data_IF_390986176207
#
_entry.id   IF_390986176207
#
_cell.length_a   1.000
_cell.length_b   1.000
_cell.length_c   1.000
_cell.angle_alpha   90.00
_cell.angle_beta   90.00
_cell.angle_gamma   90.00
#
_symmetry.space_group_name_H-M   'P 1'
#
loop_
_entity.id
_entity.type
_entity.pdbx_description
1 polymer ?
#
# COMPACT_ATOMS: atom_id res chain seq x y z
N UNK A 1 -23.11 79.59 48.65
CA UNK A 1 -21.90 79.38 48.56
C UNK A 1 -20.80 77.77 49.08
N UNK A 2 -21.65 76.77 48.18
CA UNK A 2 -19.85 75.97 47.85
C UNK A 2 -20.02 75.12 46.89
N UNK A 3 -18.79 74.99 45.99
CA UNK A 3 -18.90 74.71 45.00
C UNK A 3 -19.16 73.15 45.08
N UNK A 4 -20.39 72.78 44.45
CA UNK A 4 -19.98 71.22 43.83
C UNK A 4 -19.04 71.26 42.58
N UNK A 5 -18.09 70.67 42.49
CA UNK A 5 -16.93 70.58 42.18
C UNK A 5 -17.39 68.94 41.09
N UNK A 6 -17.59 69.29 39.37
CA UNK A 6 -17.60 67.90 39.08
C UNK A 6 -16.27 67.17 38.58
N UNK A 7 -15.67 65.85 39.43
CA UNK A 7 -15.37 65.03 38.19
C UNK A 7 -13.83 65.10 37.70
N UNK A 8 -12.91 64.42 37.50
CA UNK A 8 -11.92 63.56 36.58
C UNK A 8 -11.29 62.23 37.33
N UNK A 9 -12.51 61.09 37.61
CA UNK A 9 -11.80 59.98 37.75
C UNK A 9 -10.81 59.32 36.45
N UNK A 10 -9.45 59.73 36.70
CA UNK A 10 -8.67 59.31 35.58
C UNK A 10 -8.78 57.85 35.58
N UNK A 11 -9.47 57.22 34.24
CA UNK A 11 -9.66 55.69 34.17
C UNK A 11 -8.13 56.06 33.36
N UNK A 12 -7.18 54.79 34.03
CA UNK A 12 -5.84 54.62 33.71
C UNK A 12 -6.13 53.62 32.17
N UNK A 13 -5.37 53.51 31.73
CA UNK A 13 -5.85 52.90 30.52
C UNK A 13 -5.54 51.24 30.62
N UNK A 14 -6.67 51.05 30.40
CA UNK A 14 -6.36 49.56 30.68
C UNK A 14 -5.29 48.60 29.88
N UNK A 15 -4.59 48.00 30.11
CA UNK A 15 -2.98 47.04 29.55
C UNK A 15 -3.68 46.13 29.34
N UNK A 16 -4.20 45.74 30.37
CA UNK A 16 -5.36 44.20 29.91
C UNK A 16 -6.11 43.83 28.86
N UNK A 17 -6.59 44.78 28.17
CA UNK A 17 -6.59 44.67 26.61
C UNK A 17 -5.94 44.18 25.73
N UNK A 18 -4.85 44.97 25.60
CA UNK A 18 -3.91 45.12 24.68
C UNK A 18 -2.87 43.84 24.61
N UNK A 19 -2.40 43.60 26.04
CA UNK A 19 -2.09 42.24 26.15
C UNK A 19 -2.41 41.24 25.80
N UNK A 20 -3.85 41.08 25.95
CA UNK A 20 -4.82 39.88 25.05
C UNK A 20 -4.93 39.65 23.93
N UNK A 21 -4.64 41.01 22.73
CA UNK A 21 -4.36 41.18 21.67
C UNK A 21 -3.06 40.36 21.42
N UNK A 22 -2.32 41.18 21.97
CA UNK A 22 -1.28 40.41 21.35
C UNK A 22 -0.86 38.52 21.56
N UNK A 23 -1.20 38.32 22.40
CA UNK A 23 -1.19 36.53 23.02
C UNK A 23 -1.86 36.00 22.09
N UNK A 24 -3.22 36.50 21.46
CA UNK A 24 -3.81 36.26 20.36
C UNK A 24 -2.92 36.41 18.82
N UNK A 25 -2.50 37.44 18.78
CA UNK A 25 -1.72 37.58 17.50
C UNK A 25 -0.60 36.73 17.34
N UNK A 26 0.24 36.50 18.52
CA UNK A 26 1.50 35.55 18.36
C UNK A 26 0.93 34.48 18.38
N UNK A 27 -0.20 33.64 18.93
CA UNK A 27 -0.63 32.19 18.91
C UNK A 27 -1.15 32.26 17.50
N UNK A 28 -1.74 33.03 16.53
CA UNK A 28 -2.11 32.70 15.22
C UNK A 28 -0.96 32.88 14.37
N UNK A 29 0.28 33.47 14.58
CA UNK A 29 1.37 33.45 13.85
C UNK A 29 2.05 32.19 14.11
N UNK A 30 2.17 31.53 15.41
CA UNK A 30 2.53 30.34 15.78
C UNK A 30 1.88 29.21 14.60
N UNK A 31 0.58 29.59 14.68
CA UNK A 31 -0.05 28.43 14.30
C UNK A 31 0.12 28.59 12.93
N UNK A 32 0.09 29.74 12.17
CA UNK A 32 0.37 30.00 11.07
C UNK A 32 1.70 29.41 10.49
N UNK A 33 2.68 29.26 11.19
CA UNK A 33 3.99 28.65 10.89
C UNK A 33 4.18 27.66 10.95
N UNK A 34 3.32 27.15 12.01
CA UNK A 34 3.21 25.29 12.18
C UNK A 34 2.49 24.67 10.88
N UNK A 35 1.32 25.43 10.44
CA UNK A 35 0.77 24.90 9.49
C UNK A 35 1.51 24.99 7.84
N UNK A 36 2.31 26.06 7.96
CA UNK A 36 3.45 26.28 6.69
C UNK A 36 4.59 25.68 6.78
N UNK A 37 5.29 25.05 7.82
CA UNK A 37 5.87 24.28 8.25
C UNK A 37 5.34 22.83 7.80
N UNK A 38 4.15 22.60 8.37
CA UNK A 38 3.86 21.43 7.84
C UNK A 38 3.24 21.06 6.77
N UNK A 39 3.31 22.02 5.87
CA UNK A 39 2.79 21.90 4.37
C UNK A 39 4.35 21.78 3.65
N UNK A 40 4.99 22.40 4.26
CA UNK A 40 6.46 22.73 3.37
C UNK A 40 7.41 21.36 3.28
N UNK A 41 7.47 20.56 4.84
CA UNK A 41 7.82 19.26 5.19
C UNK A 41 6.99 18.40 4.37
N UNK A 42 5.50 18.02 4.41
CA UNK A 42 4.83 17.16 3.53
C UNK A 42 4.81 17.41 2.30
N UNK A 43 5.32 18.45 1.75
CA UNK A 43 4.97 18.90 -0.34
C UNK A 43 6.10 17.87 -0.54
N UNK A 44 6.86 17.55 0.05
CA UNK A 44 8.31 16.56 -0.99
C UNK A 44 8.08 15.28 -0.70
N UNK A 45 7.21 15.14 -0.93
CA UNK A 45 6.90 12.94 -0.70
C UNK A 45 8.32 12.59 -1.57
N UNK A 46 9.04 13.23 -2.63
CA UNK A 46 9.95 12.09 -3.37
C UNK A 46 10.96 11.57 -2.48
N UNK A 47 11.47 12.26 -1.49
CA UNK A 47 12.79 11.51 -0.88
C UNK A 47 12.24 10.52 -0.55
N UNK A 48 11.02 10.69 0.67
CA UNK A 48 10.47 9.16 0.87
C UNK A 48 10.06 8.33 0.25
N UNK A 49 9.60 8.40 -0.82
CA UNK A 49 8.92 7.42 -1.75
C UNK A 49 10.25 6.68 -2.52
N UNK A 50 11.69 7.24 -2.59
CA UNK A 50 13.02 6.65 -3.27
C UNK A 50 12.95 5.90 -1.85
N UNK A 51 13.27 6.13 -1.03
CA UNK A 51 13.70 5.45 0.62
C UNK A 51 12.99 4.65 0.88
N UNK A 52 11.61 4.92 0.70
CA UNK A 52 10.60 3.35 0.81
C UNK A 52 10.48 2.23 -0.29
N UNK A 53 11.17 2.73 -1.36
CA UNK A 53 11.50 1.68 -2.13
C UNK A 53 12.64 1.10 -2.28
N UNK A 54 13.94 2.17 -2.31
CA UNK A 54 15.24 1.26 -2.38
C UNK A 54 15.90 0.72 -1.02
N UNK A 55 15.32 0.93 0.10
CA UNK A 55 15.52 0.64 1.50
C UNK A 55 14.04 -0.02 2.37
N UNK A 56 13.10 -0.67 1.96
CA UNK A 56 12.08 -1.46 2.50
C UNK A 56 11.84 -2.19 1.50
N UNK A 57 11.10 -1.76 0.11
CA UNK A 57 10.46 -2.84 -0.98
C UNK A 57 11.36 -3.58 -1.37
N UNK A 58 12.30 -2.98 -1.79
CA UNK A 58 13.26 -3.98 -2.56
C UNK A 58 14.02 -5.14 -1.73
N UNK A 59 14.37 -4.53 -0.95
CA UNK A 59 14.64 -5.98 0.36
C UNK A 59 13.58 -6.92 1.11
N UNK A 60 12.79 -6.46 0.98
CA UNK A 60 11.24 -7.33 1.15
C UNK A 60 10.51 -7.69 -0.34
N UNK A 61 11.01 -7.44 -1.07
CA UNK A 61 10.81 -8.41 -2.58
C UNK A 61 11.81 -9.37 -2.52
N UNK A 62 13.01 -8.93 -2.67
CA UNK A 62 14.52 -10.06 -2.28
C UNK A 62 14.74 -11.21 -1.20
N UNK A 63 13.67 -10.70 -0.08
CA UNK A 63 13.42 -11.91 0.72
C UNK A 63 11.79 -12.61 1.10
N UNK A 64 11.11 -12.28 -0.15
CA UNK A 64 9.96 -12.95 0.10
C UNK A 64 10.07 -14.62 -0.49
N UNK A 65 8.72 -15.20 -0.72
CA UNK A 65 8.59 -16.36 -0.80
C UNK A 65 8.73 -16.66 -2.77
N UNK A 66 8.70 -15.34 -2.86
CA UNK A 66 8.72 -15.40 -4.84
C UNK A 66 9.34 -16.19 -5.57
N UNK A 67 9.31 -16.75 -6.81
CA UNK A 67 10.36 -17.33 -7.24
C UNK A 67 11.43 -16.87 -7.68
N UNK A 68 12.89 -17.08 -8.10
CA UNK A 68 13.78 -16.01 -8.40
C UNK A 68 13.78 -15.27 -9.59
N UNK A 69 12.88 -15.50 -10.61
CA UNK A 69 13.05 -14.89 -11.63
C UNK A 69 11.47 -13.93 -11.69
N UNK A 70 11.29 -14.01 -10.83
CA UNK A 70 10.04 -13.25 -10.23
C UNK A 70 10.58 -12.07 -9.72
N UNK A 71 10.79 -12.40 -8.20
CA UNK A 71 11.95 -11.16 -7.80
C UNK A 71 13.13 -10.62 -8.43
N UNK A 72 14.05 -11.02 -9.30
CA UNK A 72 14.45 -10.09 -10.18
C UNK A 72 13.66 -9.33 -10.96
N UNK A 73 12.65 -9.87 -11.88
CA UNK A 73 11.56 -9.21 -12.33
C UNK A 73 11.66 -7.71 -11.76
N UNK A 74 10.41 -8.18 -10.56
CA UNK A 74 9.99 -7.43 -9.46
C UNK A 74 11.06 -5.72 -9.08
N UNK A 75 12.04 -7.05 -8.63
CA UNK A 75 12.95 -5.75 -7.95
C UNK A 75 13.59 -4.74 -8.99
N UNK A 76 14.46 -5.53 -10.00
CA UNK A 76 14.14 -4.81 -11.43
C UNK A 76 13.77 -3.83 -11.62
N UNK A 77 12.30 -3.67 -11.92
CA UNK A 77 11.26 -2.87 -12.24
C UNK A 77 10.98 -1.73 -11.22
N UNK A 78 11.74 -2.22 -9.64
CA UNK A 78 11.39 -1.30 -8.78
C UNK A 78 12.40 -0.49 -8.70
N UNK A 79 13.83 -0.86 -9.33
CA UNK A 79 15.12 -0.17 -9.61
C UNK A 79 14.63 0.87 -10.31
N UNK A 80 14.22 0.86 -11.83
CA UNK A 80 14.08 1.39 -12.55
C UNK A 80 13.01 2.58 -12.21
N UNK A 81 12.42 2.56 -11.48
CA UNK A 81 11.16 3.56 -10.33
C UNK A 81 11.94 5.02 -9.94
N UNK A 82 13.44 4.63 -9.61
CA UNK A 82 14.45 5.32 -8.42
C UNK A 82 14.65 6.50 -9.47
N UNK A 83 15.06 6.62 -10.24
CA UNK A 83 16.06 7.29 -11.29
C UNK A 83 14.65 7.98 -11.77
N UNK A 84 13.40 7.48 -12.02
CA UNK A 84 12.19 8.88 -12.24
C UNK A 84 11.76 9.04 -11.23
N UNK A 85 11.84 9.01 -9.79
CA UNK A 85 11.19 9.65 -8.60
C UNK A 85 12.21 10.59 -8.33
N UNK A 86 13.53 10.25 -8.22
CA UNK A 86 14.77 11.15 -8.06
C UNK A 86 15.01 12.47 -8.91
N UNK A 87 14.38 12.57 -10.66
CA UNK A 87 14.93 13.15 -11.27
C UNK A 87 13.36 14.21 -11.42
N UNK A 88 12.44 13.69 -10.61
CA UNK A 88 10.86 14.00 -10.67
C UNK A 88 10.64 14.31 -11.73
N UNK A 89 10.56 12.73 -13.06
CA UNK A 89 9.81 12.83 -14.26
C UNK A 89 8.41 12.21 -13.90
N UNK A 90 7.92 11.89 -12.68
CA UNK A 90 6.59 11.62 -12.45
C UNK A 90 6.40 13.06 -11.75
N UNK A 91 4.90 12.99 -11.75
CA UNK A 91 4.21 14.43 -11.24
C UNK A 91 3.48 13.64 -10.03
N UNK A 92 3.15 14.07 -9.04
CA UNK A 92 2.72 14.09 -7.60
C UNK A 92 1.18 13.43 -7.25
N UNK A 93 0.36 13.38 -8.66
CA UNK A 93 -0.32 12.67 -8.75
C UNK A 93 0.05 11.17 -9.19
N UNK A 94 1.04 10.83 -10.44
CA UNK A 94 1.40 9.56 -10.48
C UNK A 94 2.01 9.15 -9.70
N UNK A 95 2.99 9.57 -9.08
CA UNK A 95 3.47 9.43 -7.33
C UNK A 95 2.50 9.09 -6.27
N UNK A 96 1.50 9.36 -6.26
CA UNK A 96 0.38 9.22 -5.40
C UNK A 96 -0.27 8.06 -5.84
N UNK A 97 -0.83 7.48 -7.02
CA UNK A 97 -1.18 6.74 -7.75
C UNK A 97 -0.28 5.72 -7.34
N UNK A 98 1.43 5.65 -7.94
CA UNK A 98 2.40 4.57 -7.46
C UNK A 98 2.13 4.34 -6.18
N UNK A 99 2.15 5.10 -4.94
CA UNK A 99 2.57 4.67 -4.00
C UNK A 99 0.64 3.83 -3.59
N UNK A 100 -0.11 4.46 -3.80
CA UNK A 100 -1.18 3.44 -3.30
C UNK A 100 -0.78 1.93 -3.74
N UNK A 101 -0.98 2.21 -5.44
CA UNK A 101 -0.58 1.00 -6.39
C UNK A 101 0.20 0.16 -5.58
N UNK A 102 1.06 0.36 -5.44
CA UNK A 102 2.49 -0.34 -4.45
C UNK A 102 2.13 -0.96 -3.00
N UNK A 103 1.18 -0.31 -2.48
CA UNK A 103 1.12 -0.41 -0.95
C UNK A 103 -0.26 -1.10 -1.03
N UNK A 104 -0.96 -1.29 -1.82
CA UNK A 104 -2.23 -2.08 -1.69
C UNK A 104 -1.87 -3.29 -2.88
N UNK A 105 -0.53 -3.60 -3.37
CA UNK A 105 -0.43 -4.48 -4.15
C UNK A 105 -0.59 -6.49 -4.20
N UNK A 106 -1.37 -6.87 -4.59
CA UNK A 106 -1.40 -8.14 -4.28
C UNK A 106 -0.34 -9.16 -4.40
N UNK A 107 0.11 -8.69 -5.78
CA UNK A 107 1.39 -9.80 -6.35
C UNK A 107 2.15 -9.53 -5.53
N UNK A 108 2.82 -8.39 -4.87
CA UNK A 108 3.51 -8.84 -3.66
C UNK A 108 3.57 -9.61 -2.48
N UNK A 109 2.75 -10.26 -2.38
CA UNK A 109 2.25 -11.61 -1.55
C UNK A 109 2.42 -12.51 -2.18
N UNK A 110 2.68 -12.74 -3.64
CA UNK A 110 2.05 -14.01 -4.44
C UNK A 110 3.04 -15.31 -4.28
N UNK A 111 4.02 -14.54 -3.82
CA UNK A 111 5.25 -15.73 -3.21
C UNK A 111 4.63 -17.16 -2.12
N UNK A 112 3.73 -16.41 -1.16
CA UNK A 112 2.94 -17.69 -0.67
C UNK A 112 2.22 -18.07 -1.63
N UNK A 113 1.03 -17.68 -2.28
CA UNK A 113 0.46 -18.72 -3.54
C UNK A 113 1.08 -19.27 -4.49
N UNK A 114 2.40 -19.10 -4.57
CA UNK A 114 3.39 -19.97 -5.25
C UNK A 114 3.63 -21.35 -4.16
N UNK A 115 4.35 -20.70 -3.01
CA UNK A 115 4.32 -22.16 -1.80
C UNK A 115 3.14 -22.58 -2.28
N UNK A 116 2.00 -22.42 -1.48
CA UNK A 116 0.90 -22.95 -1.15
C UNK A 116 0.48 -24.09 -3.05
N UNK A 117 0.89 -24.01 -3.55
CA UNK A 117 0.73 -24.41 -4.72
C UNK A 117 1.81 -25.24 -5.33
N UNK A 118 3.08 -25.38 -4.62
CA UNK A 118 4.49 -26.10 -4.70
C UNK A 118 3.93 -27.25 -4.05
N UNK A 119 3.29 -26.82 -2.50
CA UNK A 119 2.87 -27.71 -1.54
C UNK A 119 1.81 -28.75 -1.96
N UNK A 120 1.07 -27.86 -2.25
CA UNK A 120 -0.48 -28.88 -2.59
C UNK A 120 0.19 -30.18 -3.34
N UNK A 121 0.90 -30.29 -4.07
CA UNK A 121 1.79 -31.72 -4.85
C UNK A 121 1.54 -32.91 -3.75
N UNK A 122 2.56 -32.47 -2.52
CA UNK A 122 3.02 -33.34 -1.70
C UNK A 122 2.26 -33.96 -0.66
N UNK A 123 1.26 -32.73 -0.58
CA UNK A 123 0.37 -33.11 1.07
C UNK A 123 -0.83 -34.31 0.61
N UNK A 124 -0.98 -34.80 0.01
CA UNK A 124 -1.74 -36.37 -0.25
C UNK A 124 -3.10 -35.75 -0.93
N UNK A 125 -3.35 -34.69 -1.19
CA UNK A 125 -4.61 -34.36 -2.08
C UNK A 125 -4.84 -34.93 -3.12
N UNK A 126 -5.66 -35.01 -4.04
CA UNK A 126 -6.21 -35.93 -5.06
C UNK A 126 -5.38 -34.96 -6.28
N UNK A 127 -5.26 -35.70 -7.48
CA UNK A 127 -5.00 -34.85 -8.81
C UNK A 127 -5.71 -34.10 -9.21
N UNK A 128 -7.11 -33.90 -8.95
CA UNK A 128 -8.08 -33.02 -9.15
C UNK A 128 -8.60 -31.97 -8.41
N UNK A 129 -7.83 -31.72 -7.28
CA UNK A 129 -7.56 -30.66 -5.85
C UNK A 129 -6.38 -30.11 -6.71
N UNK A 130 -5.49 -30.97 -7.31
CA UNK A 130 -4.17 -29.76 -7.17
C UNK A 130 -4.06 -29.17 -8.08
N UNK A 131 -5.22 -29.76 -9.27
CA UNK A 131 -5.54 -28.55 -10.94
C UNK A 131 -6.46 -27.96 -10.14
N UNK A 132 -7.17 -28.09 -9.34
CA UNK A 132 -7.81 -26.96 -8.79
C UNK A 132 -7.63 -25.63 -8.16
N UNK A 133 -6.68 -26.39 -7.29
CA UNK A 133 -5.94 -25.43 -6.95
C UNK A 133 -5.12 -24.22 -7.78
N UNK A 134 -4.15 -25.14 -8.62
CA UNK A 134 -3.61 -24.14 -9.91
C UNK A 134 -4.60 -23.22 -10.46
N UNK A 135 -5.77 -23.82 -10.89
CA UNK A 135 -6.93 -23.23 -11.81
C UNK A 135 -7.39 -21.61 -10.91
N UNK A 136 -7.77 -21.67 -9.52
CA UNK A 136 -8.13 -20.81 -8.23
C UNK A 136 -6.82 -19.91 -8.60
N UNK A 137 -5.58 -20.04 -7.94
CA UNK A 137 -4.50 -19.47 -8.16
C UNK A 137 -4.48 -18.43 -9.58
N UNK A 138 -4.45 -19.13 -10.62
CA UNK A 138 -4.88 -18.17 -11.80
C UNK A 138 -5.48 -17.53 -12.05
N UNK A 139 -6.87 -17.65 -11.46
CA UNK A 139 -8.03 -17.18 -11.59
C UNK A 139 -7.44 -15.94 -10.34
N UNK A 140 -6.82 -16.21 -9.31
CA UNK A 140 -6.91 -14.93 -8.64
C UNK A 140 -5.60 -13.82 -8.68
N UNK A 141 -4.79 -14.43 -9.92
CA UNK A 141 -3.94 -13.64 -10.63
C UNK A 141 -4.73 -13.04 -11.79
N UNK A 142 -5.67 -13.29 -12.43
CA UNK A 142 -6.53 -12.55 -12.81
C UNK A 142 -6.92 -11.51 -12.44
N UNK A 143 -7.53 -11.80 -11.16
CA UNK A 143 -8.38 -10.28 -10.24
C UNK A 143 -7.54 -9.41 -9.76
N UNK A 144 -5.90 -10.23 -9.55
CA UNK A 144 -4.68 -9.16 -9.46
C UNK A 144 -4.59 -8.35 -10.53
N UNK A 145 -4.29 -8.15 -11.69
CA UNK A 145 -3.99 -7.71 -12.85
C UNK A 145 -5.28 -6.82 -13.43
N UNK A 146 -6.47 -7.10 -13.39
CA UNK A 146 -7.69 -6.73 -13.25
C UNK A 146 -8.04 -5.58 -12.07
N UNK A 147 -7.63 -5.57 -11.14
CA UNK A 147 -7.34 -4.50 -9.75
C UNK A 147 -8.52 -4.92 -9.36
N UNK A 148 -9.44 -6.31 -8.75
CA UNK A 148 -10.40 -6.58 -8.21
C UNK A 148 -10.10 -6.78 -7.30
N UNK A 149 -8.73 -7.64 -6.71
CA UNK A 149 -8.14 -8.08 -6.09
C UNK A 149 -7.66 -7.30 -5.22
N UNK A 150 -7.83 -6.76 -3.98
CA UNK A 150 -7.22 -6.34 -2.86
C UNK A 150 -5.79 -6.67 -1.88
N UNK A 151 -4.86 -6.31 -1.54
CA UNK A 151 -3.83 -7.12 -0.95
C UNK A 151 -4.29 -8.26 0.29
N UNK A 152 -5.27 -7.03 0.70
CA UNK A 152 -6.30 -8.05 1.83
C UNK A 152 -6.81 -8.93 2.02
N UNK A 153 -7.47 -8.94 0.36
CA UNK A 153 -8.62 -10.20 0.30
C UNK A 153 -7.10 -11.43 -0.24
N UNK A 154 -6.02 -11.09 -0.32
CA UNK A 154 -5.10 -12.32 -0.84
C UNK A 154 -4.96 -12.82 0.60
N UNK A 155 -4.69 -11.76 1.79
CA UNK A 155 -4.10 -12.22 2.88
C UNK A 155 -5.23 -12.63 4.11
N UNK A 156 -6.11 -12.83 3.53
CA UNK A 156 -7.49 -13.33 4.24
C UNK A 156 -7.85 -14.74 3.83
N UNK A 157 -7.24 -14.83 2.07
CA UNK A 157 -7.67 -16.01 1.54
C UNK A 157 -6.67 -16.79 2.14
N UNK A 158 -5.12 -16.23 2.09
CA UNK A 158 -3.94 -17.44 2.56
C UNK A 158 -3.89 -17.25 4.15
N UNK A 159 -4.23 -16.91 4.88
CA UNK A 159 -4.21 -16.51 6.29
C UNK A 159 -3.84 -18.17 6.98
N UNK A 160 -4.73 -18.74 6.39
CA UNK A 160 -4.63 -20.21 6.84
C UNK A 160 -3.03 -20.83 6.81
N UNK A 161 -2.71 -20.46 5.54
CA UNK A 161 -1.29 -21.11 4.91
C UNK A 161 -0.33 -20.51 5.79
N UNK A 162 -0.81 -19.17 6.19
CA UNK A 162 0.28 -18.26 6.56
C UNK A 162 0.69 -17.92 8.06
N UNK A 163 1.91 -17.16 8.51
CA UNK A 163 2.18 -16.63 9.50
C UNK A 163 2.33 -15.05 9.61
N UNK A 164 2.44 -14.37 10.28
CA UNK A 164 2.94 -12.92 10.57
C UNK A 164 4.26 -12.77 11.02
N UNK A 165 4.89 -12.10 10.01
CA UNK A 165 6.21 -11.84 10.73
C UNK A 165 6.51 -11.13 11.61
N UNK A 166 7.87 -11.39 12.47
CA UNK A 166 7.92 -10.99 13.76
C UNK A 166 7.78 -9.31 13.39
N UNK A 167 8.57 -8.60 12.00
CA UNK A 167 8.27 -7.65 11.80
C UNK A 167 7.00 -6.90 11.16
N UNK A 168 5.77 -7.64 11.58
CA UNK A 168 4.20 -7.37 11.06
C UNK A 168 4.51 -6.63 9.74
N UNK A 169 5.28 -6.61 8.71
CA UNK A 169 5.16 -5.99 7.47
C UNK A 169 5.12 -7.17 6.59
N UNK A 170 5.54 -8.31 6.62
CA UNK A 170 5.13 -9.63 5.52
C UNK A 170 3.92 -10.90 6.16
N UNK A 171 3.92 -11.68 5.64
CA UNK A 171 3.52 -12.84 5.71
C UNK A 171 4.44 -13.77 4.87
N UNK A 172 4.36 -14.81 5.99
CA UNK A 172 5.18 -16.22 5.30
C UNK A 172 4.50 -17.60 5.57
N UNK A 173 4.22 -18.15 4.41
CA UNK A 173 3.40 -19.42 3.90
C UNK A 173 4.47 -20.14 4.72
N UNK A 174 4.03 -21.27 6.12
CA UNK A 174 4.54 -22.20 6.45
C UNK A 174 4.83 -23.66 5.49
N UNK A 175 6.12 -24.13 6.01
CA UNK A 175 6.10 -25.26 5.45
C UNK A 175 5.56 -26.26 6.13
N UNK A 176 5.20 -27.60 5.90
CA UNK A 176 4.30 -28.77 5.92
C UNK A 176 3.11 -28.56 5.79
N UNK A 177 2.38 -27.59 5.16
CA UNK A 177 0.74 -27.33 5.05
C UNK A 177 0.41 -28.92 5.03
N UNK A 178 -1.06 -29.20 5.59
CA UNK A 178 -1.91 -30.28 5.95
C UNK A 178 -2.65 -29.98 4.92
N UNK A 179 -3.01 -30.93 3.97
CA UNK A 179 -4.62 -31.05 2.86
C UNK A 179 -5.62 -30.17 3.38
N UNK A 180 -5.85 -29.99 4.71
CA UNK A 180 -7.20 -29.36 4.86
C UNK A 180 -6.38 -27.99 5.05
N UNK A 181 -5.51 -26.98 5.48
CA UNK A 181 -5.30 -26.01 5.40
C UNK A 181 -5.13 -25.73 3.77
N UNK A 182 -4.61 -26.70 2.86
CA UNK A 182 -4.49 -25.51 1.45
C UNK A 182 -6.39 -26.02 0.59
N UNK A 183 -7.33 -27.15 1.27
CA UNK A 183 -8.34 -26.99 1.12
C UNK A 183 -9.46 -25.60 1.56
N UNK A 184 -8.96 -24.82 2.72
CA UNK A 184 -9.12 -23.76 2.79
C UNK A 184 -8.80 -22.55 2.34
N UNK A 185 -7.69 -22.48 1.74
CA UNK A 185 -7.40 -21.62 0.99
C UNK A 185 -8.01 -22.21 -0.43
N UNK A 186 -8.27 -23.01 -1.03
CA UNK A 186 -9.43 -23.12 -2.29
C UNK A 186 -10.25 -22.81 -1.72
N UNK A 187 -11.59 -23.09 -0.67
CA UNK A 187 -12.62 -22.91 -0.44
C UNK A 187 -12.67 -21.12 -0.60
N UNK A 188 -11.58 -20.15 -0.26
CA UNK A 188 -11.94 -18.96 0.03
C UNK A 188 -11.76 -18.35 -1.23
N UNK A 189 -10.41 -18.95 -2.03
CA UNK A 189 -10.45 -18.44 -3.26
C UNK A 189 -11.21 -18.98 -4.38
N UNK A 190 -11.92 -19.72 -4.07
CA UNK A 190 -13.11 -20.46 -5.29
C UNK A 190 -14.48 -19.07 -4.76
N UNK A 191 -14.57 -18.90 -3.78
CA UNK A 191 -15.55 -17.91 -3.12
C UNK A 191 -15.33 -16.75 -3.88
N UNK A 192 -13.92 -16.21 -3.22
CA UNK A 192 -13.46 -14.94 -3.52
C UNK A 192 -13.68 -14.82 -5.45
N UNK A 193 -13.20 -15.16 -6.21
CA UNK A 193 -13.67 -15.57 -7.76
C UNK A 193 -14.90 -15.64 -8.59
N UNK A 194 -15.81 -16.35 -7.29
CA UNK A 194 -16.98 -16.61 -7.82
C UNK A 194 -18.15 -15.39 -7.46
N UNK A 195 -17.70 -15.03 -6.30
CA UNK A 195 -18.11 -13.76 -6.03
C UNK A 195 -18.18 -12.57 -7.06
N UNK A 196 -16.53 -12.53 -7.69
CA UNK A 196 -16.15 -11.29 -8.58
C UNK A 196 -16.41 -11.66 -10.32
N UNK A 197 -17.41 -12.99 -10.55
CA UNK A 197 -17.63 -13.77 -12.04
C UNK A 197 -16.14 -14.18 -12.88
N UNK A 198 -15.44 -14.40 -11.79
CA UNK A 198 -13.70 -14.26 -12.81
C UNK A 198 -13.79 -15.62 -13.47
N UNK A 199 -13.60 -15.67 -14.89
CA UNK A 199 -13.63 -16.86 -15.65
C UNK A 199 -12.78 -17.90 -15.65
N UNK A 200 -13.58 -19.17 -15.74
CA UNK A 200 -12.36 -20.27 -15.06
C UNK A 200 -12.02 -20.63 -16.30
N UNK A 201 -11.05 -19.63 -16.58
CA UNK A 201 -10.29 -20.06 -17.68
C UNK A 201 -8.47 -19.84 -17.30
N UNK A 202 -7.49 -20.54 -18.36
CA UNK A 202 -6.33 -20.28 -18.04
C UNK A 202 -5.58 -19.14 -18.20
N UNK A 203 -4.81 -18.34 -17.45
CA UNK A 203 -4.32 -17.36 -17.00
C UNK A 203 -3.11 -17.22 -16.68
N UNK A 204 -2.19 -17.01 -17.29
CA UNK A 204 -0.69 -17.88 -17.43
C UNK A 204 0.66 -16.07 -17.21
N UNK A 205 -0.44 -15.01 -16.67
CA UNK A 205 0.55 -13.86 -16.31
C UNK A 205 1.48 -14.70 -15.18
N UNK A 206 2.41 -13.67 -15.21
CA UNK A 206 3.86 -14.29 -13.90
C UNK A 206 3.44 -13.18 -12.87
N UNK A 207 4.05 -13.10 -12.05
CA UNK A 207 3.53 -12.14 -10.54
C UNK A 207 4.70 -10.88 -11.40
N UNK A 208 5.83 -11.31 -12.32
CA UNK A 208 7.09 -10.33 -12.63
C UNK A 208 5.81 -9.44 -13.52
N UNK A 209 5.50 -9.91 -14.49
CA UNK A 209 4.48 -9.37 -15.53
C UNK A 209 3.31 -8.59 -15.17
N UNK A 210 2.30 -9.18 -14.15
CA UNK A 210 1.12 -8.61 -13.27
C UNK A 210 2.19 -7.72 -13.13
N UNK A 211 3.37 -7.23 -11.96
CA UNK A 211 3.40 -6.26 -11.39
C UNK A 211 3.50 -5.00 -12.50
N UNK A 212 4.21 -5.43 -13.29
CA UNK A 212 4.47 -4.45 -14.52
C UNK A 212 3.28 -3.97 -15.19
N UNK A 213 2.14 -4.70 -15.12
CA UNK A 213 1.01 -3.84 -15.48
C UNK A 213 0.20 -3.20 -14.79
N UNK A 214 0.48 -3.61 -13.41
CA UNK A 214 -0.08 -2.46 -12.12
C UNK A 214 0.90 -1.32 -12.27
N UNK A 215 1.76 -1.20 -12.33
CA UNK A 215 2.90 -0.52 -12.41
C UNK A 215 2.39 1.11 -13.38
N UNK A 216 2.63 0.26 -15.00
CA UNK A 216 2.20 0.90 -16.04
C UNK A 216 0.91 1.62 -15.74
N UNK A 217 -0.38 0.68 -15.14
CA UNK A 217 -1.53 1.32 -15.09
C UNK A 217 -1.31 2.65 -14.04
N UNK A 218 -0.53 2.53 -13.28
CA UNK A 218 -0.19 3.66 -12.11
C UNK A 218 0.38 4.68 -12.73
N UNK A 219 1.27 5.02 -13.24
CA UNK A 219 1.89 5.98 -14.27
C UNK A 219 1.30 6.80 -15.38
N UNK A 220 0.19 5.69 -15.98
CA UNK A 220 -0.49 6.61 -17.30
C UNK A 220 -1.20 7.06 -16.51
N UNK A 221 -1.25 8.45 -17.51
CA UNK A 221 -2.27 9.29 -17.29
C UNK A 221 -4.18 9.01 -17.26
N UNK A 222 -4.61 9.02 -16.45
CA UNK A 222 -6.45 8.67 -16.76
C UNK A 222 -6.91 9.20 -17.83
N UNK A 223 -6.69 10.19 -18.96
CA UNK A 223 -7.08 10.60 -20.11
C UNK A 223 -6.68 10.15 -21.21
N UNK A 224 -5.38 8.89 -21.46
CA UNK A 224 -5.02 8.13 -21.74
C UNK A 224 -5.48 6.67 -22.11
N UNK A 225 -5.75 6.32 -21.30
CA UNK A 225 -7.02 5.01 -21.36
C UNK A 225 -8.10 5.20 -22.10
N UNK A 226 -8.23 4.41 -23.07
CA UNK A 226 -9.13 4.12 -23.79
C UNK A 226 -10.86 3.62 -23.29
#
# INVERSE_FOLDING_TARGET
MNNDAPESTQREPSLGPACLVLVILALAVFCAVCGFGSWFMFSDQYPFAEKGISQQLIPWVQSSQLSPGDKASIAGQLNQLLPLIRERRIDKRQLLRLRNCLQDNPVLLWGGVQSIVAQSKDVGLSETEIEAVQRISERLMRMATDRVLSRNDLEFTIQKCAVVLPDQLGLEVQQDLTADQIRQFMQRGEQLTNENNVPNEPYSKSPGEAFAMLIKAALDDPKDQP
#
